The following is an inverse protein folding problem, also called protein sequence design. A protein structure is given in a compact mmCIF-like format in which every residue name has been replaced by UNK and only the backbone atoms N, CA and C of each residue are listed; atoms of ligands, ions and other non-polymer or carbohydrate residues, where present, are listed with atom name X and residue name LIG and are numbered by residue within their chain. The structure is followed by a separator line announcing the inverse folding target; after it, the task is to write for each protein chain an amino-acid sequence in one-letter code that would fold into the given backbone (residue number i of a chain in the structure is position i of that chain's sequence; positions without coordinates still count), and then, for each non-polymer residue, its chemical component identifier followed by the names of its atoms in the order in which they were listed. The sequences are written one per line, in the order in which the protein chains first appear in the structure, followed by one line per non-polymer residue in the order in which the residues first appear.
data_IF_012040803294
#
_entry.id   IF_012040803294
#
_cell.length_a   1.000
_cell.length_b   1.000
_cell.length_c   1.000
_cell.angle_alpha   90.00
_cell.angle_beta   90.00
_cell.angle_gamma   90.00
#
_symmetry.space_group_name_H-M   'P 1'
#
loop_
_entity.id
_entity.type
_entity.pdbx_description
1 polymer ?
#
# COMPACT_ATOMS: atom_id res chain seq x y z
N UNK A 1 -5.22 -3.35 11.90
CA UNK A 1 -3.68 -3.58 11.58
C UNK A 1 -3.64 -4.50 10.25
N UNK A 2 -3.98 -3.51 9.32
CA UNK A 2 -3.63 -3.90 7.90
C UNK A 2 -2.53 -3.92 6.99
N UNK A 3 -1.42 -3.18 7.80
CA UNK A 3 -0.13 -3.18 7.41
C UNK A 3 0.71 -4.57 8.03
N UNK A 4 0.57 -4.77 8.92
CA UNK A 4 1.35 -6.08 9.36
C UNK A 4 0.74 -7.50 9.01
N UNK A 5 -0.56 -7.40 8.08
CA UNK A 5 -0.54 -8.45 6.84
C UNK A 5 -0.16 -8.81 6.34
N UNK A 6 0.71 -7.95 5.74
CA UNK A 6 1.26 -7.55 4.16
C UNK A 6 2.68 -8.44 4.32
N UNK A 7 3.28 -8.25 5.46
CA UNK A 7 4.86 -9.13 6.09
C UNK A 7 4.28 -10.62 6.74
N UNK A 8 2.90 -10.97 6.98
CA UNK A 8 2.72 -12.47 6.93
C UNK A 8 1.78 -12.56 5.69
N UNK A 9 1.65 -12.16 4.26
CA UNK A 9 1.50 -12.46 3.28
C UNK A 9 2.26 -13.75 2.20
N UNK A 10 1.82 -14.85 1.83
CA UNK A 10 2.77 -15.96 1.51
C UNK A 10 3.53 -15.42 0.34
N UNK A 11 3.25 -14.29 -0.22
CA UNK A 11 3.72 -14.28 -1.89
C UNK A 11 4.91 -13.17 -0.78
N UNK A 12 5.31 -12.40 -0.04
CA UNK A 12 5.88 -11.28 0.48
C UNK A 12 6.75 -12.92 0.86
N UNK A 13 7.11 -13.85 2.00
CA UNK A 13 7.74 -14.51 2.31
C UNK A 13 8.23 -15.42 1.47
N UNK A 14 7.63 -15.69 0.60
CA UNK A 14 7.98 -16.49 -0.71
C UNK A 14 9.38 -16.09 -1.11
N UNK A 15 9.06 -14.61 -1.79
CA UNK A 15 9.49 -13.34 -2.47
C UNK A 15 10.99 -13.42 -1.41
N UNK A 16 11.07 -13.16 0.08
CA UNK A 16 12.19 -12.93 0.92
C UNK A 16 12.89 -14.39 1.00
N UNK A 17 12.23 -15.65 0.99
CA UNK A 17 13.10 -16.94 0.31
C UNK A 17 13.60 -16.96 -0.38
N UNK A 18 13.40 -16.53 -1.40
CA UNK A 18 13.84 -16.68 -2.80
C UNK A 18 14.91 -15.68 -2.99
N UNK A 19 15.27 -14.81 -2.10
CA UNK A 19 16.25 -13.54 -1.87
C UNK A 19 15.73 -12.83 -3.10
N UNK A 20 14.60 -12.40 -3.35
CA UNK A 20 13.98 -11.25 -4.79
C UNK A 20 14.17 -10.10 -3.63
N UNK A 21 14.06 -10.48 -2.41
CA UNK A 21 13.98 -8.81 -1.66
C UNK A 21 14.58 -9.06 -0.06
N UNK A 22 15.78 -8.10 0.46
CA UNK A 22 16.82 -8.22 0.62
C UNK A 22 16.37 -7.25 2.20
N UNK A 23 17.61 -7.46 3.30
CA UNK A 23 16.81 -6.76 4.56
C UNK A 23 17.22 -4.84 4.07
N UNK A 24 18.08 -4.56 2.95
CA UNK A 24 18.48 -3.49 3.11
C UNK A 24 17.40 -2.68 2.18
N UNK A 25 16.30 -3.73 0.93
CA UNK A 25 15.49 -3.22 0.16
C UNK A 25 14.56 -2.29 0.68
N UNK A 26 13.71 -1.48 0.32
CA UNK A 26 12.99 -0.34 0.36
C UNK A 26 11.43 -1.05 -0.29
N UNK A 27 10.50 -0.97 0.56
CA UNK A 27 9.22 -1.82 -0.06
C UNK A 27 7.74 -1.01 -0.39
N UNK A 28 7.17 -0.69 -1.86
CA UNK A 28 6.54 0.18 -1.59
C UNK A 28 4.94 -0.83 -1.98
N UNK A 29 4.43 -0.66 -1.78
CA UNK A 29 2.60 -1.28 -2.20
C UNK A 29 2.23 0.65 -2.90
N UNK A 30 1.65 -0.31 -4.54
CA UNK A 30 1.38 0.73 -5.31
C UNK A 30 0.18 0.82 -5.45
N UNK A 31 -1.32 1.17 -5.51
CA UNK A 31 -2.43 0.97 -5.78
C UNK A 31 -2.97 1.83 -6.63
N UNK A 32 -3.68 1.60 -7.93
CA UNK A 32 -4.20 2.69 -8.81
C UNK A 32 -5.55 1.65 -9.54
N UNK A 33 -6.59 2.84 -8.69
CA UNK A 33 -8.37 2.43 -9.07
C UNK A 33 -8.49 3.63 -9.86
N UNK A 34 -9.37 3.08 -10.90
CA UNK A 34 -10.56 4.14 -11.19
C UNK A 34 -11.75 4.69 -10.92
N UNK A 35 -12.32 5.51 -10.69
CA UNK A 35 -13.30 6.69 -10.09
C UNK A 35 -13.85 7.02 -11.07
N UNK A 36 -15.32 6.80 -11.29
CA UNK A 36 -16.44 7.64 -12.18
C UNK A 36 -16.91 8.27 -11.27
N UNK A 37 -17.31 9.68 -11.97
CA UNK A 37 -18.02 10.51 -10.83
C UNK A 37 -19.74 10.68 -11.38
N UNK A 38 -21.29 10.16 -10.45
CA UNK A 38 -22.17 10.05 -11.50
C UNK A 38 -22.39 10.75 -12.07
N UNK A 39 -22.36 12.08 -11.78
CA UNK A 39 -22.71 13.29 -11.71
C UNK A 39 -21.83 14.27 -13.54
N UNK A 40 -21.06 13.35 -13.38
CA UNK A 40 -19.73 13.59 -14.61
C UNK A 40 -19.27 11.84 -15.28
N UNK A 41 -20.09 11.36 -15.93
CA UNK A 41 -19.64 10.19 -16.50
C UNK A 41 -18.24 10.21 -17.26
N UNK A 42 -17.96 11.29 -18.42
CA UNK A 42 -16.65 11.85 -19.08
C UNK A 42 -15.78 11.97 -17.89
N UNK A 43 -15.76 12.05 -16.44
CA UNK A 43 -14.70 12.42 -15.87
C UNK A 43 -14.21 10.90 -15.76
N UNK A 44 -12.87 10.66 -16.65
CA UNK A 44 -11.60 9.80 -16.01
C UNK A 44 -10.87 10.29 -14.59
N UNK A 45 -11.58 10.06 -14.03
CA UNK A 45 -10.91 10.21 -12.40
C UNK A 45 -10.06 8.34 -11.97
N UNK A 46 -8.77 9.33 -11.85
CA UNK A 46 -7.74 7.98 -11.06
C UNK A 46 -7.09 8.19 -9.64
N UNK A 47 -7.69 7.02 -8.41
CA UNK A 47 -7.18 7.60 -7.37
C UNK A 47 -5.55 6.44 -7.15
N UNK A 48 -4.65 7.36 -7.17
CA UNK A 48 -3.25 6.52 -7.25
C UNK A 48 -2.71 6.39 -5.30
N UNK A 49 -2.43 4.97 -5.22
CA UNK A 49 -2.23 5.09 -3.53
C UNK A 49 -0.87 4.18 -3.77
N UNK A 50 -0.09 5.30 -2.56
CA UNK A 50 1.18 4.39 -2.61
C UNK A 50 1.67 4.44 -1.18
N UNK A 51 1.94 3.17 -0.83
CA UNK A 51 2.34 2.70 1.01
C UNK A 51 3.97 2.16 1.10
N UNK A 52 4.47 3.25 1.59
CA UNK A 52 6.16 2.84 2.10
C UNK A 52 5.78 2.26 3.28
N UNK A 53 5.86 0.60 3.49
CA UNK A 53 6.91 0.22 4.43
C UNK A 53 7.79 0.26 5.36
N UNK A 54 8.98 0.53 4.87
CA UNK A 54 10.05 0.60 5.31
C UNK A 54 9.70 2.17 6.43
N UNK A 55 8.82 2.82 6.74
CA UNK A 55 8.39 3.76 7.81
C UNK A 55 7.75 3.12 8.73
N UNK A 56 8.29 3.00 10.12
CA UNK A 56 7.64 2.38 11.51
C UNK A 56 6.14 3.00 11.39
N UNK A 57 5.23 2.58 11.01
CA UNK A 57 3.99 2.60 12.21
C UNK A 57 3.50 3.81 12.86
N UNK A 58 4.45 4.14 13.77
CA UNK A 58 4.72 5.23 14.98
C UNK A 58 5.29 6.76 14.38
N UNK A 59 5.77 6.71 12.56
CA UNK A 59 6.06 7.95 11.75
C UNK A 59 5.16 8.04 10.61
N UNK A 60 4.61 6.86 10.18
CA UNK A 60 3.71 7.23 9.29
C UNK A 60 2.19 8.21 9.74
N UNK A 61 2.24 9.59 8.71
CA UNK A 61 1.22 9.67 8.81
C UNK A 61 -0.18 9.36 9.50
N UNK A 62 -0.51 9.55 10.40
CA UNK A 62 -2.44 9.01 10.94
C UNK A 62 -2.87 10.47 10.48
N UNK A 63 -4.04 10.25 9.46
CA UNK A 63 -4.80 11.49 9.95
C UNK A 63 -5.73 11.04 10.87
N UNK A 64 -6.24 12.01 11.44
CA UNK A 64 -6.48 11.39 13.22
C UNK A 64 -8.49 10.85 12.84
N UNK A 65 -8.75 10.96 11.95
CA UNK A 65 -10.11 10.42 11.86
C UNK A 65 -10.47 9.37 10.34
N UNK A 66 -9.25 8.72 10.14
CA UNK A 66 -9.36 7.67 9.07
C UNK A 66 -9.02 6.51 10.22
N UNK A 67 -10.40 5.51 10.24
CA UNK A 67 -10.03 4.68 11.17
C UNK A 67 -9.56 3.38 10.03
N UNK A 68 -9.14 2.43 10.50
CA UNK A 68 -9.33 1.42 9.47
C UNK A 68 -10.22 0.24 9.15
#
# INVERSE_FOLDING_TARGET
DVAENIYFSKDFMDAVDDKIINPDDMLLMFSIDSAQLYKSKASDCYIYIWVLFDMSPKLRYKKRYVLP
#
